data_IF_425186784347
#
_entry.id   IF_425186784347
#
_cell.length_a   1.000
_cell.length_b   1.000
_cell.length_c   1.000
_cell.angle_alpha   90.00
_cell.angle_beta   90.00
_cell.angle_gamma   90.00
#
_symmetry.space_group_name_H-M   'P 1'
#
loop_
_entity.id
_entity.type
_entity.pdbx_description
1 polymer ?
#
# COMPACT_ATOMS: atom_id res chain seq x y z
N UNK A 1 2.62 15.64 -38.66
CA UNK A 1 1.61 15.97 -37.37
C UNK A 1 2.23 15.30 -35.76
N UNK A 2 1.77 16.04 -34.83
CA UNK A 2 2.36 15.19 -33.30
C UNK A 2 1.35 14.59 -33.35
N UNK A 3 2.07 12.97 -32.80
CA UNK A 3 0.69 12.02 -32.41
C UNK A 3 0.00 12.74 -31.12
N UNK A 4 -1.04 12.14 -30.99
CA UNK A 4 -2.19 11.84 -29.52
C UNK A 4 -2.78 10.95 -28.91
N UNK A 5 -2.04 10.68 -27.83
CA UNK A 5 -2.69 9.76 -27.11
C UNK A 5 -3.53 10.49 -25.80
N UNK A 6 -4.42 9.67 -25.46
CA UNK A 6 -5.53 9.47 -24.18
C UNK A 6 -4.84 8.78 -23.33
N UNK A 7 -4.90 9.07 -22.15
CA UNK A 7 -4.92 8.32 -20.71
C UNK A 7 -5.97 7.95 -20.02
N UNK A 8 -6.72 7.21 -19.78
CA UNK A 8 -7.69 7.46 -18.91
C UNK A 8 -7.57 6.49 -17.28
N UNK A 9 -7.73 7.54 -16.32
CA UNK A 9 -7.17 7.62 -15.08
C UNK A 9 -6.30 8.40 -14.38
N UNK A 10 -5.82 9.18 -13.83
CA UNK A 10 -4.80 9.75 -13.35
C UNK A 10 -3.93 9.05 -12.06
N UNK A 11 -3.91 7.94 -11.41
CA UNK A 11 -3.38 7.23 -10.80
C UNK A 11 -2.08 7.40 -10.76
N UNK A 12 -1.21 6.50 -10.28
CA UNK A 12 0.22 6.58 -10.20
C UNK A 12 0.33 6.17 -11.93
N UNK A 13 0.03 5.16 -12.35
CA UNK A 13 0.28 4.36 -13.38
C UNK A 13 0.06 5.12 -14.51
N UNK A 14 -1.23 5.99 -14.39
CA UNK A 14 -1.47 6.82 -15.45
C UNK A 14 -0.76 7.86 -15.88
N UNK A 15 -0.58 8.25 -14.35
CA UNK A 15 0.90 9.65 -14.48
C UNK A 15 2.00 9.32 -15.35
N UNK A 16 2.49 8.37 -14.44
CA UNK A 16 3.72 7.67 -15.31
C UNK A 16 3.51 7.31 -16.52
N UNK A 17 2.45 6.78 -17.36
CA UNK A 17 2.20 6.56 -18.62
C UNK A 17 2.52 7.48 -19.81
N UNK A 18 1.70 8.70 -18.90
CA UNK A 18 1.75 10.39 -19.43
C UNK A 18 3.37 10.44 -19.84
N UNK A 19 4.38 10.78 -18.84
CA UNK A 19 5.25 10.87 -18.72
C UNK A 19 6.05 9.99 -19.85
N UNK A 20 5.62 9.13 -19.76
CA UNK A 20 6.74 8.06 -21.02
C UNK A 20 6.09 8.56 -22.03
N UNK A 21 4.90 8.70 -22.52
CA UNK A 21 4.37 9.23 -23.83
C UNK A 21 4.38 10.00 -24.19
N UNK A 22 4.71 11.60 -23.32
CA UNK A 22 5.44 13.02 -23.25
C UNK A 22 6.97 12.47 -24.20
N UNK A 23 7.71 11.58 -23.68
CA UNK A 23 8.86 10.77 -24.17
C UNK A 23 9.06 10.15 -25.04
N UNK A 24 7.99 10.35 -25.86
CA UNK A 24 7.94 9.72 -27.23
C UNK A 24 7.27 10.17 -28.59
N UNK A 25 7.47 11.72 -27.74
CA UNK A 25 6.67 12.77 -28.80
C UNK A 25 5.24 12.76 -28.86
N UNK A 26 4.68 12.12 -27.94
CA UNK A 26 2.97 12.95 -27.81
C UNK A 26 2.61 13.97 -27.47
N UNK A 27 1.57 14.25 -27.67
CA UNK A 27 0.93 15.47 -27.09
C UNK A 27 -0.52 14.48 -26.46
N UNK A 28 -0.41 14.64 -25.28
CA UNK A 28 -0.88 13.39 -23.99
C UNK A 28 -2.40 14.10 -22.91
N UNK A 29 -3.48 13.68 -23.48
CA UNK A 29 -4.49 13.86 -23.17
C UNK A 29 -4.98 12.99 -21.57
N UNK A 30 -5.06 13.68 -20.54
CA UNK A 30 -5.45 12.90 -19.31
C UNK A 30 -6.72 12.56 -18.67
N UNK A 31 -7.33 12.25 -18.75
CA UNK A 31 -8.90 12.36 -18.04
C UNK A 31 -8.79 11.64 -16.87
N UNK A 32 -9.50 11.80 -15.68
CA UNK A 32 -9.77 11.63 -14.74
C UNK A 32 -11.33 11.59 -13.88
N UNK A 33 -11.67 10.56 -13.41
CA UNK A 33 -13.60 10.83 -12.85
C UNK A 33 -13.50 11.78 -12.30
N UNK A 34 -12.47 11.79 -11.60
CA UNK A 34 -12.45 12.85 -9.78
C UNK A 34 -12.03 14.29 -10.02
N UNK A 35 -12.02 14.82 -8.57
CA UNK A 35 -11.71 15.81 -9.06
C UNK A 35 -10.13 16.23 -8.68
N UNK A 36 -9.65 15.31 -8.49
CA UNK A 36 -7.98 15.32 -8.44
C UNK A 36 -7.57 14.61 -8.63
N UNK A 37 -6.07 14.11 -9.29
CA UNK A 37 -5.34 13.43 -9.92
C UNK A 37 -4.86 12.47 -8.22
N UNK A 38 -3.61 11.28 -8.20
CA UNK A 38 -3.54 10.68 -7.49
C UNK A 38 -4.52 9.18 -7.68
N UNK A 39 -5.41 9.30 -7.63
CA UNK A 39 -6.41 7.78 -7.35
C UNK A 39 -6.61 7.67 -5.69
N UNK A 40 -6.32 6.15 -5.91
CA UNK A 40 -5.73 5.68 -4.52
C UNK A 40 -4.90 6.11 -3.31
N UNK A 41 -3.71 6.80 -3.93
CA UNK A 41 -2.91 7.60 -3.41
C UNK A 41 -3.02 9.52 -3.33
N UNK A 42 -4.13 9.41 -2.05
CA UNK A 42 -4.70 10.53 -2.04
C UNK A 42 -4.64 11.16 -0.38
N UNK A 43 -4.59 12.35 -0.19
CA UNK A 43 -3.98 13.20 1.26
C UNK A 43 -5.03 13.89 1.38
N UNK A 44 -5.74 14.24 2.25
CA UNK A 44 -7.02 15.52 2.36
C UNK A 44 -6.29 16.11 3.64
N UNK A 45 -6.47 17.52 3.73
CA UNK A 45 -6.34 18.24 4.85
C UNK A 45 -7.71 18.48 5.53
N UNK A 46 -7.68 17.97 6.81
CA UNK A 46 -8.74 18.91 7.78
C UNK A 46 -8.57 18.43 9.62
N UNK A 47 -9.16 19.99 9.65
CA UNK A 47 -8.91 20.79 11.22
C UNK A 47 -7.24 20.52 11.72
N UNK A 48 -6.28 20.98 10.33
CA UNK A 48 -4.95 20.83 10.46
C UNK A 48 -3.79 19.86 10.28
N UNK A 49 -5.11 18.50 10.17
CA UNK A 49 -4.72 17.10 9.98
C UNK A 49 -4.49 16.99 8.74
N UNK A 50 -3.41 15.77 7.90
CA UNK A 50 -3.13 15.50 6.98
C UNK A 50 -3.54 13.80 6.95
N UNK A 51 -4.95 13.75 5.95
CA UNK A 51 -5.42 12.07 6.27
C UNK A 51 -5.10 11.65 4.99
N UNK A 52 -4.79 10.65 4.83
CA UNK A 52 -4.15 9.72 3.96
C UNK A 52 -5.41 9.11 3.60
N UNK A 53 -5.70 8.63 2.10
CA UNK A 53 -7.17 7.79 2.12
C UNK A 53 -6.60 6.71 2.29
N UNK A 54 -6.68 6.12 2.93
CA UNK A 54 -6.56 4.54 3.99
C UNK A 54 -4.69 4.76 4.68
N UNK A 55 -4.22 3.93 5.50
CA UNK A 55 -3.41 4.06 5.67
C UNK A 55 -1.86 3.33 4.51
N UNK A 56 -1.53 4.50 4.43
CA UNK A 56 -0.32 3.78 3.34
C UNK A 56 1.22 4.59 4.02
N UNK A 57 2.62 3.86 2.87
CA UNK A 57 3.38 4.11 3.34
C UNK A 57 4.48 3.84 2.33
N UNK A 58 5.25 4.72 2.07
CA UNK A 58 6.42 4.80 0.75
C UNK A 58 7.49 3.29 1.60
N UNK A 59 7.62 2.64 0.24
CA UNK A 59 8.84 1.64 0.27
C UNK A 59 9.81 2.18 -0.48
N UNK A 60 11.26 2.42 0.53
CA UNK A 60 12.04 2.84 -0.80
C UNK A 60 12.70 2.25 -1.01
N UNK A 61 12.86 0.82 -0.96
CA UNK A 61 13.34 0.06 -1.19
C UNK A 61 13.12 -0.90 -2.59
N UNK A 62 11.71 -0.13 -3.30
CA UNK A 62 11.62 -0.01 -4.90
C UNK A 62 12.31 0.16 -5.60
N UNK A 63 12.90 -0.54 -7.15
CA UNK A 63 13.98 0.46 -7.76
C UNK A 63 13.03 1.20 -8.23
N UNK A 64 12.34 0.85 -9.26
CA UNK A 64 12.01 1.97 -10.22
C UNK A 64 11.50 3.28 -9.24
N UNK A 65 9.82 2.72 -8.65
CA UNK A 65 10.36 4.00 -7.66
C UNK A 65 11.32 4.65 -7.11
N UNK A 66 12.50 4.17 -6.64
CA UNK A 66 13.46 4.85 -6.27
C UNK A 66 14.01 5.50 -7.21
N UNK A 67 13.81 4.99 -8.76
CA UNK A 67 14.59 6.18 -9.82
C UNK A 67 13.98 7.01 -10.05
N UNK A 68 12.23 6.96 -9.73
CA UNK A 68 11.20 8.20 -10.35
C UNK A 68 11.21 9.14 -8.97
N UNK A 69 11.43 8.49 -7.92
CA UNK A 69 11.25 9.84 -6.92
C UNK A 69 11.98 9.85 -6.04
N UNK A 70 11.90 11.30 -5.62
CA UNK A 70 12.67 12.49 -4.88
C UNK A 70 12.61 12.57 -3.61
N UNK A 71 12.52 10.95 -2.85
CA UNK A 71 12.15 11.48 -1.42
C UNK A 71 12.85 12.35 -0.55
N UNK A 72 13.73 12.83 -0.75
CA UNK A 72 14.53 14.58 0.03
C UNK A 72 13.21 15.40 -0.08
N UNK A 73 13.31 15.63 -1.51
CA UNK A 73 12.05 16.63 -2.40
C UNK A 73 10.85 16.47 -1.81
N UNK A 74 10.40 15.27 -1.48
CA UNK A 74 9.29 15.29 -0.86
C UNK A 74 8.78 15.26 0.85
N UNK A 75 10.64 15.78 1.52
CA UNK A 75 10.40 15.77 2.71
C UNK A 75 10.30 14.46 3.99
N UNK A 76 10.74 13.22 3.02
CA UNK A 76 10.29 12.28 3.44
C UNK A 76 10.58 12.01 4.84
N UNK A 77 10.03 11.11 5.97
CA UNK A 77 10.71 11.06 7.56
C UNK A 77 10.03 9.30 7.64
N UNK A 78 11.24 8.71 8.09
CA UNK A 78 11.07 7.32 7.93
C UNK A 78 10.69 6.61 9.66
N UNK A 79 9.73 5.53 9.41
CA UNK A 79 9.73 4.41 10.35
C UNK A 79 11.34 4.18 10.93
N UNK A 80 10.93 3.64 12.52
CA UNK A 80 12.22 3.12 12.73
C UNK A 80 11.90 1.72 12.63
N UNK A 81 13.17 0.89 12.02
CA UNK A 81 13.30 -0.71 11.05
C UNK A 81 13.04 -1.40 12.70
N UNK A 82 11.25 -1.96 12.68
CA UNK A 82 10.62 -2.97 13.41
C UNK A 82 9.38 -2.57 13.92
N UNK A 83 8.96 -2.85 14.81
CA UNK A 83 7.40 -2.67 15.23
C UNK A 83 7.10 -2.73 16.76
N UNK A 84 6.00 -2.75 17.02
CA UNK A 84 5.43 -2.33 18.18
C UNK A 84 5.04 -3.83 18.65
N UNK A 85 4.51 -4.67 19.61
CA UNK A 85 3.36 -6.02 19.10
C UNK A 85 2.69 -5.48 20.51
N UNK A 86 1.30 -5.44 20.43
CA UNK A 86 0.46 -5.27 21.80
C UNK A 86 -0.27 -6.69 21.61
N UNK A 87 0.19 -7.09 23.45
CA UNK A 87 -1.53 -8.17 23.41
C UNK A 87 -2.60 -7.35 24.46
N UNK A 88 -3.43 -6.73 24.01
CA UNK A 88 -4.50 -6.13 24.64
C UNK A 88 -4.86 -6.85 25.96
N UNK A 89 -4.82 -5.96 27.29
CA UNK A 89 -5.41 -6.29 28.29
C UNK A 89 -6.14 -5.58 28.70
N UNK A 90 -7.58 -5.82 29.72
CA UNK A 90 -8.49 -4.25 30.57
C UNK A 90 -7.54 -3.75 31.25
N UNK A 91 -6.66 -4.14 32.09
CA UNK A 91 -5.86 -3.97 33.63
C UNK A 91 -4.61 -3.32 32.74
N UNK A 92 -3.83 -4.47 31.82
CA UNK A 92 -2.31 -3.79 31.64
C UNK A 92 -1.91 -4.63 30.92
N UNK A 93 -2.02 -3.95 29.42
CA UNK A 93 -1.55 -4.75 27.72
C UNK A 93 -0.16 -4.43 27.96
N UNK A 94 0.33 -5.75 27.42
CA UNK A 94 1.51 -6.12 27.28
C UNK A 94 2.67 -5.58 26.08
N UNK A 95 3.29 -4.70 25.93
CA UNK A 95 4.17 -4.52 24.41
C UNK A 95 5.33 -5.07 24.60
N UNK A 96 5.36 -5.14 23.42
CA UNK A 96 7.07 -5.78 23.16
C UNK A 96 7.36 -5.10 21.96
N UNK A 97 8.53 -4.46 21.93
CA UNK A 97 9.33 -4.14 20.26
C UNK A 97 10.48 -5.10 19.74
N UNK A 98 10.17 -5.58 18.65
CA UNK A 98 10.81 -5.79 18.20
C UNK A 98 11.84 -5.26 17.11
N UNK A 99 13.06 -4.97 17.12
CA UNK A 99 13.43 -3.88 16.09
C UNK A 99 14.54 -4.93 14.99
N UNK A 100 14.47 -4.44 14.24
CA UNK A 100 15.08 -5.28 13.21
C UNK A 100 16.93 -5.04 13.95
N UNK A 101 17.32 -6.77 13.82
CA UNK A 101 18.73 -6.62 14.16
C UNK A 101 20.03 -6.61 13.31
N UNK A 102 19.39 -5.98 11.23
CA UNK A 102 20.37 -6.02 10.84
C UNK A 102 20.57 -4.30 10.81
N UNK A 103 19.27 -3.84 10.86
CA UNK A 103 19.78 -2.39 10.48
C UNK A 103 20.40 -1.58 12.34
N UNK A 104 19.15 -2.14 13.04
CA UNK A 104 20.25 -1.88 14.67
C UNK A 104 20.67 -3.10 15.35
N UNK A 105 21.46 -3.54 15.55
CA UNK A 105 22.26 -4.62 16.05
C UNK A 105 22.44 -4.15 17.10
N UNK A 106 22.76 -3.22 17.93
CA UNK A 106 22.28 -3.20 19.50
C UNK A 106 21.00 -3.15 19.92
N UNK A 107 19.96 -2.57 19.54
CA UNK A 107 19.14 -2.56 20.07
C UNK A 107 18.31 -3.79 19.55
N UNK A 108 18.37 -4.59 18.28
CA UNK A 108 17.84 -5.58 18.08
C UNK A 108 18.07 -7.13 19.05
N UNK A 109 19.57 -6.67 19.38
CA UNK A 109 19.96 -8.15 20.25
C UNK A 109 19.49 -7.60 21.32
N UNK A 110 19.34 -6.94 22.51
CA UNK A 110 18.18 -6.50 23.40
C UNK A 110 16.94 -6.86 23.30
N UNK A 111 15.93 -6.16 22.11
CA UNK A 111 14.84 -7.31 21.64
C UNK A 111 14.85 -8.71 21.37
N UNK A 112 15.75 -9.17 20.87
CA UNK A 112 15.20 -10.31 20.45
C UNK A 112 15.23 -11.76 22.20
N UNK A 113 15.77 -10.96 22.97
CA UNK A 113 15.78 -11.68 24.41
C UNK A 113 13.80 -11.33 24.99
N UNK A 114 13.36 -10.38 23.92
CA UNK A 114 12.10 -10.12 24.80
C UNK A 114 11.27 -11.54 24.31
N UNK A 115 10.37 -12.20 25.32
CA UNK A 115 9.47 -13.24 25.15
C UNK A 115 8.84 -13.32 24.21
N UNK A 116 8.73 -12.54 23.35
CA UNK A 116 8.06 -12.44 22.21
C UNK A 116 7.88 -13.59 21.42
N UNK A 117 9.55 -14.33 20.43
CA UNK A 117 9.36 -15.31 20.13
C UNK A 117 10.50 -16.08 20.30
N UNK A 118 11.12 -17.40 19.66
CA UNK A 118 11.72 -17.96 19.77
C UNK A 118 12.93 -17.43 19.19
N UNK A 119 14.35 -17.80 19.82
CA UNK A 119 15.32 -17.31 19.21
C UNK A 119 15.39 -18.08 17.58
N UNK A 120 14.84 -19.20 17.24
CA UNK A 120 15.13 -19.87 16.07
C UNK A 120 14.39 -19.25 15.05
N UNK A 121 12.94 -18.66 15.44
CA UNK A 121 12.05 -17.94 14.50
C UNK A 121 12.91 -16.47 14.01
N UNK A 122 13.43 -16.00 15.11
CA UNK A 122 14.13 -15.00 14.71
C UNK A 122 15.92 -14.89 13.64
N UNK A 123 16.23 -16.37 13.86
CA UNK A 123 17.20 -17.00 12.67
C UNK A 123 17.07 -17.14 11.58
N UNK A 124 15.53 -17.82 11.39
CA UNK A 124 14.80 -17.69 10.30
C UNK A 124 14.38 -16.69 9.48
N UNK A 125 13.64 -15.67 10.09
CA UNK A 125 13.90 -14.12 9.73
C UNK A 125 15.17 -13.72 8.66
N UNK A 126 16.28 -13.60 9.59
CA UNK A 126 17.93 -13.59 8.84
C UNK A 126 17.73 -14.38 7.69
N UNK A 127 17.83 -15.71 7.81
CA UNK A 127 18.27 -16.28 6.73
C UNK A 127 17.44 -16.36 5.77
N UNK A 128 15.70 -16.15 5.85
CA UNK A 128 14.92 -15.90 4.69
C UNK A 128 15.29 -14.10 4.24
N UNK A 129 15.81 -13.41 5.03
CA UNK A 129 16.24 -12.15 4.52
C UNK A 129 17.48 -12.14 3.20
N UNK A 130 18.34 -13.29 3.75
CA UNK A 130 19.76 -13.38 3.39
C UNK A 130 19.78 -13.90 1.72
N UNK A 131 18.38 -15.07 2.26
CA UNK A 131 19.03 -15.67 0.73
C UNK A 131 17.50 -14.93 -0.19
N UNK A 132 16.28 -13.96 -0.01
CA UNK A 132 15.75 -13.37 -1.06
C UNK A 132 16.67 -12.17 -1.51
N UNK A 133 18.15 -11.70 -0.41
CA UNK A 133 18.00 -10.33 -1.02
C UNK A 133 19.26 -10.44 -1.95
N UNK A 134 19.33 -12.29 -2.49
CA UNK A 134 20.34 -12.44 -3.45
C UNK A 134 19.64 -13.13 -4.60
N UNK A 135 18.24 -13.05 -4.80
CA UNK A 135 17.38 -13.34 -6.08
C UNK A 135 16.83 -11.97 -6.39
N UNK A 136 16.93 -12.08 -8.21
CA UNK A 136 16.03 -10.49 -8.69
C UNK A 136 14.54 -10.87 -8.66
N UNK A 137 14.68 -9.56 -8.67
CA UNK A 137 12.89 -9.32 -8.75
C UNK A 137 12.13 -10.02 -9.75
N UNK A 138 12.64 -10.27 -10.97
CA UNK A 138 12.07 -11.08 -11.99
C UNK A 138 12.42 -13.09 -11.86
N UNK A 139 13.42 -13.10 -11.23
CA UNK A 139 13.26 -14.50 -10.08
C UNK A 139 11.62 -15.09 -9.32
N UNK A 140 11.61 -14.04 -8.63
CA UNK A 140 10.96 -14.52 -7.68
C UNK A 140 9.40 -14.74 -8.08
N UNK A 141 8.98 -13.70 -8.98
CA UNK A 141 7.44 -13.94 -9.51
C UNK A 141 7.51 -15.83 -10.70
N UNK A 142 9.08 -16.11 -10.77
CA UNK A 142 8.74 -17.24 -11.63
C UNK A 142 8.67 -18.65 -10.56
N UNK A 143 8.88 -18.08 -9.34
CA UNK A 143 8.84 -19.24 -8.39
C UNK A 143 7.46 -20.03 -8.55
N UNK A 144 7.56 -21.54 -7.71
CA UNK A 144 6.09 -21.93 -7.51
C UNK A 144 5.09 -21.67 -7.04
N UNK A 145 3.65 -21.02 -7.60
CA UNK A 145 2.42 -20.38 -6.60
C UNK A 145 2.51 -21.29 -4.92
N UNK A 146 2.35 -20.47 -3.97
CA UNK A 146 1.52 -21.16 -2.81
C UNK A 146 1.04 -20.47 -2.21
N UNK A 147 0.36 -20.59 -1.06
CA UNK A 147 -0.20 -19.24 -0.26
C UNK A 147 1.07 -18.79 0.71
N UNK A 148 1.12 -17.52 1.30
CA UNK A 148 1.58 -17.08 2.11
C UNK A 148 2.42 -17.77 3.27
N UNK A 149 0.62 -18.31 3.85
CA UNK A 149 0.72 -19.66 5.09
C UNK A 149 1.93 -20.64 4.55
N UNK A 150 1.20 -21.33 3.97
CA UNK A 150 2.11 -22.45 3.61
C UNK A 150 3.60 -22.59 3.29
N UNK A 151 4.27 -21.23 2.78
CA UNK A 151 5.15 -20.83 2.53
C UNK A 151 6.15 -20.78 4.03
N UNK A 152 5.51 -19.87 4.54
CA UNK A 152 6.05 -19.70 6.13
C UNK A 152 5.97 -20.96 6.94
N UNK A 153 4.91 -21.39 6.85
CA UNK A 153 5.98 -22.99 7.69
C UNK A 153 6.35 -23.89 6.67
N UNK A 154 6.56 -23.70 6.00
CA UNK A 154 7.45 -25.20 5.11
C UNK A 154 8.87 -24.35 5.58
N UNK A 155 8.97 -22.97 5.88
CA UNK A 155 10.10 -22.67 6.46
C UNK A 155 10.46 -22.86 7.92
N UNK A 156 9.86 -23.14 8.16
CA UNK A 156 9.19 -24.23 9.95
C UNK A 156 9.27 -22.70 10.42
N UNK A 157 8.60 -21.53 10.43
CA UNK A 157 8.16 -20.93 11.38
C UNK A 157 7.29 -21.12 12.11
N UNK A 158 7.05 -21.30 13.30
CA UNK A 158 5.95 -22.07 13.95
C UNK A 158 4.82 -20.93 14.28
N UNK A 159 3.85 -21.68 14.19
CA UNK A 159 2.29 -20.55 14.19
C UNK A 159 1.98 -19.76 14.96
N UNK A 160 2.53 -19.59 16.32
CA UNK A 160 2.30 -18.83 16.89
C UNK A 160 3.15 -17.74 16.58
N UNK A 161 4.29 -17.65 15.86
CA UNK A 161 5.03 -16.58 15.58
C UNK A 161 4.56 -15.83 14.16
N UNK A 162 3.50 -17.05 13.56
CA UNK A 162 3.00 -16.50 12.62
C UNK A 162 2.10 -15.33 12.62
N UNK A 163 0.91 -15.82 13.79
CA UNK A 163 0.18 -15.21 13.80
C UNK A 163 -0.14 -13.71 14.70
N UNK A 164 1.28 -14.10 15.58
CA UNK A 164 1.51 -12.40 16.16
C UNK A 164 2.56 -11.41 15.71
N UNK A 165 2.75 -11.99 14.68
CA UNK A 165 3.91 -11.22 13.84
C UNK A 165 3.99 -11.01 12.44
N UNK A 166 3.82 -12.06 11.44
CA UNK A 166 3.41 -12.32 9.76
C UNK A 166 1.89 -12.05 9.78
N UNK A 167 0.92 -12.52 10.05
CA UNK A 167 -0.64 -12.03 10.24
C UNK A 167 -0.85 -11.05 10.24
N UNK A 168 -0.68 -10.14 11.74
CA UNK A 168 -0.96 -8.72 11.51
C UNK A 168 -0.20 -7.96 10.61
N UNK A 169 0.88 -7.97 10.41
CA UNK A 169 1.66 -7.05 9.51
C UNK A 169 1.75 -7.32 7.84
N UNK A 170 1.45 -8.33 7.62
CA UNK A 170 1.34 -8.60 5.98
C UNK A 170 -0.47 -8.87 6.26
N UNK A 171 -1.03 -8.77 7.10
CA UNK A 171 -2.16 -9.12 7.14
C UNK A 171 -3.04 -7.38 6.62
N UNK A 172 -2.26 -6.57 7.00
CA UNK A 172 -2.54 -5.21 7.01
C UNK A 172 -1.85 -4.70 5.56
N UNK A 173 -1.12 -5.45 5.25
CA UNK A 173 -0.03 -4.93 3.85
C UNK A 173 -1.10 -5.88 2.47
N UNK A 174 -1.60 -7.02 3.08
CA UNK A 174 -2.78 -7.73 2.11
C UNK A 174 -4.08 -7.47 1.70
N UNK A 175 -4.18 -7.17 3.11
CA UNK A 175 -5.82 -6.37 3.26
C UNK A 175 -6.48 -7.75 3.64
N UNK A 176 -5.12 -8.88 4.22
CA UNK A 176 -6.49 -10.40 4.29
C UNK A 176 -5.48 -10.74 5.50
N UNK A 177 -6.05 -11.20 6.56
CA UNK A 177 -5.36 -12.00 8.02
C UNK A 177 -5.04 -13.51 7.42
N UNK A 178 -5.51 -14.37 6.42
CA UNK A 178 -5.56 -15.15 6.67
C UNK A 178 -3.66 -16.07 5.68
N UNK A 179 -3.31 -14.92 5.33
CA UNK A 179 -2.42 -14.83 4.36
C UNK A 179 -2.49 -16.21 3.29
N UNK A 180 -3.56 -15.84 2.54
CA UNK A 180 -4.09 -16.51 1.34
C UNK A 180 -3.39 -16.17 -0.07
N UNK A 181 -2.58 -14.27 0.26
CA UNK A 181 -1.72 -13.96 -0.98
C UNK A 181 -0.31 -14.88 -1.21
N UNK A 182 -0.07 -15.12 -2.47
CA UNK A 182 0.75 -15.95 -2.94
C UNK A 182 2.04 -15.44 -2.35
N UNK A 183 2.92 -16.00 -2.12
CA UNK A 183 3.93 -16.21 -1.45
C UNK A 183 5.37 -15.42 -2.04
N UNK A 184 5.12 -15.64 -3.91
CA UNK A 184 5.99 -14.82 -4.34
C UNK A 184 5.71 -12.91 -4.20
N UNK A 185 4.52 -12.79 -3.96
CA UNK A 185 4.22 -11.50 -3.30
C UNK A 185 4.85 -11.17 -2.11
N UNK A 186 4.59 -11.89 -1.19
CA UNK A 186 5.44 -11.74 0.45
C UNK A 186 6.81 -11.41 -0.30
N UNK A 187 7.23 -12.61 -0.39
CA UNK A 187 8.95 -12.55 -0.93
C UNK A 187 9.48 -11.25 -1.37
N UNK A 188 8.84 -10.90 -2.03
CA UNK A 188 8.99 -9.26 -3.15
C UNK A 188 8.86 -8.36 -1.74
N UNK A 189 7.82 -8.34 -1.05
CA UNK A 189 7.82 -7.26 -0.28
C UNK A 189 8.37 -7.37 0.97
N UNK A 190 8.60 -8.45 1.42
CA UNK A 190 9.46 -8.77 2.35
C UNK A 190 11.05 -8.30 2.05
N UNK A 191 11.92 -8.46 0.69
CA UNK A 191 12.57 -8.59 0.24
C UNK A 191 12.81 -6.84 0.37
N UNK A 192 12.21 -6.26 -0.31
CA UNK A 192 12.32 -4.80 -0.37
C UNK A 192 12.27 -4.04 0.71
N UNK A 193 11.33 -4.49 1.83
CA UNK A 193 11.11 -3.87 3.43
C UNK A 193 12.89 -3.99 3.95
N UNK A 194 13.23 -5.15 3.21
CA UNK A 194 14.53 -5.54 4.38
C UNK A 194 15.78 -4.22 3.69
N UNK A 195 15.72 -4.01 2.45
CA UNK A 195 16.89 -3.20 1.56
C UNK A 195 16.58 -1.42 1.90
N UNK A 196 15.51 -1.47 1.79
CA UNK A 196 14.96 0.57 1.99
C UNK A 196 14.03 0.23 3.38
N UNK A 197 13.49 2.00 3.29
CA UNK A 197 12.59 2.68 4.51
C UNK A 197 11.20 2.37 4.11
N UNK A 198 10.54 2.25 5.55
CA UNK A 198 9.38 2.75 5.25
C UNK A 198 9.03 4.48 5.61
N UNK A 199 8.60 5.19 4.33
CA UNK A 199 8.74 6.37 5.16
C UNK A 199 7.24 7.04 4.36
N UNK A 200 6.96 8.47 5.43
CA UNK A 200 5.82 9.27 4.79
C UNK A 200 6.29 10.75 4.41
N UNK A 201 6.05 10.81 3.53
CA UNK A 201 6.04 11.95 3.11
C UNK A 201 5.32 13.44 3.38
N UNK A 202 6.26 14.87 3.77
CA UNK A 202 5.64 15.61 4.67
C UNK A 202 4.13 16.09 4.20
N UNK A 203 3.91 16.39 2.89
CA UNK A 203 2.56 16.71 2.14
C UNK A 203 1.39 15.52 1.93
N UNK A 204 1.30 14.32 2.63
CA UNK A 204 0.91 12.83 2.91
C UNK A 204 1.07 12.41 1.46
N UNK A 205 0.67 11.19 1.47
CA UNK A 205 1.11 10.05 0.17
C UNK A 205 0.72 10.94 -1.18
N UNK A 206 -0.42 11.83 -1.16
CA UNK A 206 -0.62 12.67 -2.36
C UNK A 206 0.95 13.41 -2.86
N UNK A 207 2.03 13.46 -2.36
CA UNK A 207 3.36 14.01 -2.34
C UNK A 207 4.08 12.87 -3.77
N UNK A 208 3.45 11.68 -3.97
CA UNK A 208 3.95 11.19 -5.03
C UNK A 208 3.31 11.13 -6.23
N UNK A 209 2.15 11.05 -6.53
CA UNK A 209 1.70 11.42 -7.68
C UNK A 209 1.59 13.06 -8.25
N UNK A 210 1.36 13.72 -7.34
CA UNK A 210 2.10 15.30 -7.74
C UNK A 210 3.33 15.82 -7.68
N UNK A 211 4.41 15.06 -7.36
CA UNK A 211 5.99 14.83 -7.90
C UNK A 211 5.90 14.79 -9.71
N UNK A 212 5.14 13.17 -10.04
CA UNK A 212 4.99 12.57 -11.26
C UNK A 212 4.20 13.84 -12.33
N UNK A 213 3.19 13.93 -11.22
CA UNK A 213 2.39 15.20 -12.44
C UNK A 213 2.97 16.80 -12.82
N UNK A 214 4.23 17.27 -12.06
CA UNK A 214 4.75 18.38 -12.24
C UNK A 214 6.06 18.20 -13.49
N UNK A 215 6.05 16.83 -13.46
CA UNK A 215 6.94 16.29 -14.66
C UNK A 215 6.46 16.72 -15.90
N UNK A 216 4.91 16.77 -16.09
CA UNK A 216 4.09 16.28 -17.38
C UNK A 216 4.31 18.24 -17.86
N UNK A 217 4.66 18.00 -19.53
CA UNK A 217 5.06 19.37 -20.01
C UNK A 217 4.09 19.32 -21.80
N UNK A 218 3.86 17.94 -21.69
CA UNK A 218 2.77 18.00 -23.53
C UNK A 218 2.04 17.61 -22.96
N UNK A 219 1.12 17.34 -21.48
CA UNK A 219 -0.35 16.79 -21.15
C UNK A 219 -1.52 17.89 -20.66
N UNK A 220 -2.39 17.69 -21.02
CA UNK A 220 -3.87 18.24 -20.93
C UNK A 220 -4.61 17.33 -20.15
N UNK A 221 -4.62 17.70 -18.69
CA UNK A 221 -5.40 17.36 -17.88
C UNK A 221 -7.46 17.66 -17.64
N UNK A 222 -7.86 16.29 -17.62
CA UNK A 222 -9.18 16.83 -17.45
C UNK A 222 -9.79 15.87 -16.47
N UNK A 223 -10.20 17.00 -15.21
CA UNK A 223 -10.88 16.35 -13.88
C UNK A 223 -12.46 16.12 -14.30
N UNK A 224 -12.92 15.80 -13.12
CA UNK A 224 -14.52 15.48 -13.28
C UNK A 224 -14.91 14.80 -14.83
N UNK A 225 -14.00 14.44 -15.71
CA UNK A 225 -13.76 13.33 -16.84
C UNK A 225 -14.35 12.16 -16.79
N UNK A 226 -15.70 11.71 -16.57
CA UNK A 226 -15.99 9.91 -16.96
C UNK A 226 -16.24 9.61 -18.53
N UNK A 227 -15.03 9.19 -18.72
CA UNK A 227 -15.14 8.89 -20.15
C UNK A 227 -14.89 7.49 -20.49
N UNK A 228 -15.35 6.69 -21.45
CA UNK A 228 -15.33 5.34 -21.51
C UNK A 228 -15.09 4.91 -22.90
N UNK A 229 -13.61 4.28 -22.82
CA UNK A 229 -12.95 3.72 -23.74
C UNK A 229 -13.43 2.55 -24.83
N UNK A 230 -13.66 3.06 -26.36
CA UNK A 230 -14.40 2.35 -26.65
C UNK A 230 -13.50 1.05 -27.43
N UNK A 231 -12.19 1.68 -27.58
CA UNK A 231 -10.92 0.81 -28.14
C UNK A 231 -9.97 1.24 -28.16
N UNK A 232 -8.88 0.70 -28.48
CA UNK A 232 -7.04 1.39 -28.20
C UNK A 232 -7.11 2.71 -28.80
N UNK A 233 -7.72 2.99 -29.62
CA UNK A 233 -7.95 4.32 -30.39
C UNK A 233 -9.14 5.63 -29.82
N UNK A 234 -9.75 5.25 -29.48
CA UNK A 234 -11.03 5.67 -29.57
C UNK A 234 -12.04 5.95 -28.16
N UNK A 235 -12.58 6.89 -27.61
CA UNK A 235 -12.97 7.30 -26.48
C UNK A 235 -14.36 7.89 -26.35
N UNK A 236 -15.42 7.66 -25.40
CA UNK A 236 -16.31 8.44 -25.51
C UNK A 236 -16.75 9.02 -24.55
N UNK A 237 -16.55 10.88 -24.68
CA UNK A 237 -16.49 11.60 -23.23
C UNK A 237 -18.46 12.33 -23.64
N UNK A 238 -19.66 11.68 -22.65
CA UNK A 238 -20.60 11.88 -22.80
C UNK A 238 -21.12 11.42 -24.46
N UNK A 239 -21.76 12.23 -25.20
CA UNK A 239 -21.99 12.15 -26.41
C UNK A 239 -21.09 12.14 -27.45
N UNK A 240 -19.88 12.33 -26.96
CA UNK A 240 -18.92 12.88 -28.21
C UNK A 240 -17.39 11.83 -28.26
N UNK A 241 -17.46 11.59 -29.47
CA UNK A 241 -16.40 10.47 -29.81
C UNK A 241 -14.76 11.49 -30.31
N UNK A 242 -14.28 10.74 -29.59
CA UNK A 242 -12.70 11.18 -30.12
C UNK A 242 -11.83 10.05 -30.54
N UNK A 243 -10.96 10.62 -30.91
CA UNK A 243 -9.64 9.49 -31.78
C UNK A 243 -8.70 10.30 -31.64
N UNK A 244 -7.50 8.84 -31.17
CA UNK A 244 -6.12 9.53 -30.91
C UNK A 244 -5.26 8.36 -31.77
N UNK A 245 -3.96 8.04 -31.44
CA UNK A 245 -3.13 7.29 -32.25
C UNK A 245 -3.05 6.19 -31.42
N UNK A 246 -3.56 6.46 -30.42
CA UNK A 246 -2.91 5.56 -28.81
C UNK A 246 -4.51 6.07 -27.50
N UNK A 247 -5.27 4.85 -27.01
CA UNK A 247 -5.70 5.04 -25.62
C UNK A 247 -5.03 4.16 -24.82
N UNK A 248 -4.95 4.85 -23.77
CA UNK A 248 -4.14 3.92 -22.41
C UNK A 248 -5.16 3.99 -21.33
N UNK A 249 -5.56 2.96 -21.13
CA UNK A 249 -6.06 2.57 -19.42
C UNK A 249 -5.40 2.00 -18.57
N UNK A 250 -5.61 3.28 -17.52
CA UNK A 250 -4.81 3.22 -16.17
C UNK A 250 -5.93 3.00 -14.93
N UNK A 251 -6.52 2.30 -15.12
CA UNK A 251 -7.85 1.55 -14.51
C UNK A 251 -7.86 -0.26 -14.15
N UNK A 252 -8.48 -0.95 -13.38
CA UNK A 252 -9.12 -2.05 -13.08
C UNK A 252 -9.50 -2.34 -14.41
N UNK A 253 -9.14 -3.84 -15.31
CA UNK A 253 -10.73 -4.06 -15.86
C UNK A 253 -11.77 -4.33 -15.69
N UNK A 254 -13.02 -4.54 -15.91
CA UNK A 254 -13.91 -4.50 -15.55
C UNK A 254 -14.43 -6.21 -14.95
N UNK A 255 -13.78 -6.56 -15.35
CA UNK A 255 -13.89 -8.10 -15.31
C UNK A 255 -12.93 -8.35 -14.02
N UNK A 256 -11.81 -7.54 -13.55
CA UNK A 256 -11.32 -7.96 -12.13
C UNK A 256 -11.94 -7.84 -10.76
N UNK A 257 -12.39 -8.55 -10.97
CA UNK A 257 -13.35 -8.77 -9.83
C UNK A 257 -12.93 -9.26 -7.94
N UNK A 258 -11.57 -9.53 -7.99
CA UNK A 258 -11.24 -9.59 -7.13
C UNK A 258 -10.66 -8.51 -6.40
N UNK A 259 -11.29 -7.67 -5.51
CA UNK A 259 -10.18 -6.68 -4.55
C UNK A 259 -10.55 -6.42 -3.55
N UNK A 260 -9.70 -6.24 -2.30
CA UNK A 260 -9.76 -6.30 -1.13
C UNK A 260 -10.11 -4.86 -0.26
N UNK A 261 -11.19 -4.94 0.61
CA UNK A 261 -11.42 -3.40 1.32
C UNK A 261 -10.62 -3.53 2.27
N UNK A 262 -10.52 -2.14 2.58
CA UNK A 262 -10.37 -1.57 3.86
C UNK A 262 -10.82 -0.50 4.77
N UNK A 263 -11.01 -0.81 6.31
CA UNK A 263 -11.31 0.36 6.80
C UNK A 263 -9.98 0.93 7.85
N UNK A 264 -10.40 1.81 7.12
CA UNK A 264 -9.38 3.11 8.44
C UNK A 264 -10.18 3.97 9.11
N UNK A 265 -9.55 4.45 10.34
CA UNK A 265 -10.27 5.35 11.48
C UNK A 265 -9.21 6.21 11.69
N UNK A 266 -9.12 7.35 11.54
CA UNK A 266 -8.14 8.63 11.87
C UNK A 266 -8.91 9.05 13.03
N UNK A 267 -7.77 10.00 14.16
CA UNK A 267 -8.43 9.90 15.26
C UNK A 267 -7.21 10.89 15.47
N UNK A 268 -7.41 12.31 16.47
CA UNK A 268 -7.06 13.07 16.59
C UNK A 268 -7.04 12.68 18.50
N UNK A 269 -5.80 12.96 18.61
CA UNK A 269 -5.31 12.67 20.29
C UNK A 269 -4.45 13.74 20.90
N UNK A 270 -4.82 14.23 21.99
CA UNK A 270 -3.69 15.18 22.85
C UNK A 270 -2.10 14.78 22.55
N UNK A 271 -2.07 13.10 22.72
CA UNK A 271 -0.62 13.33 22.60
C UNK A 271 -0.84 11.68 22.08
N UNK A 272 0.23 11.67 21.65
CA UNK A 272 0.34 10.10 21.09
C UNK A 272 0.78 9.11 22.26
N UNK A 273 -0.08 7.78 21.93
CA UNK A 273 0.10 6.53 22.78
C UNK A 273 1.50 5.66 22.52
N UNK A 274 2.19 6.06 21.86
CA UNK A 274 3.19 5.20 21.23
C UNK A 274 4.55 5.76 22.05
N UNK A 275 5.66 4.67 21.85
CA UNK A 275 6.80 5.24 21.92
C UNK A 275 7.66 5.36 20.98
N UNK A 276 8.26 5.99 20.25
CA UNK A 276 9.29 5.51 18.79
C UNK A 276 8.30 5.51 17.75
N UNK A 277 8.61 5.81 16.47
CA UNK A 277 8.48 5.82 15.12
C UNK A 277 8.08 4.61 14.70
N UNK A 278 7.52 4.00 15.73
CA UNK A 278 6.88 2.27 15.17
C UNK A 278 5.58 1.97 14.69
N UNK A 279 5.47 1.17 14.18
CA UNK A 279 4.08 0.74 13.92
C UNK A 279 3.53 -0.22 15.01
N UNK A 280 2.38 -0.35 15.26
CA UNK A 280 1.69 -1.48 15.88
C UNK A 280 1.24 -2.33 16.07
N UNK A 281 1.32 -3.39 15.62
CA UNK A 281 0.82 -4.79 15.87
C UNK A 281 0.13 -5.63 16.29
N UNK A 282 -1.28 -6.35 16.21
CA UNK A 282 -2.16 -6.80 17.20
C UNK A 282 -1.38 -8.11 17.00
N UNK A 283 -0.94 -8.84 18.30
CA UNK A 283 -0.47 -10.29 18.48
C UNK A 283 -1.81 -10.91 18.56
N UNK A 284 -2.77 -10.44 19.18
CA UNK A 284 -3.98 -11.03 19.25
C UNK A 284 -5.16 -11.20 18.14
N UNK A 285 -4.36 -10.77 16.99
CA UNK A 285 -6.04 -10.68 15.91
C UNK A 285 -6.87 -11.89 15.69
N UNK A 286 -5.58 -12.88 15.48
CA UNK A 286 -6.50 -14.22 15.34
C UNK A 286 -7.68 -14.66 16.74
N UNK A 287 -7.48 -13.64 17.96
CA UNK A 287 -8.64 -13.96 19.19
C UNK A 287 -9.92 -13.78 18.20
N UNK A 288 -11.05 -14.33 18.76
CA UNK A 288 -12.53 -13.50 18.89
C UNK A 288 -12.39 -12.46 18.97
N UNK A 289 -13.24 -11.58 18.18
CA UNK A 289 -13.91 -10.36 18.10
C UNK A 289 -12.50 -9.13 18.43
N UNK A 290 -11.37 -9.17 17.88
CA UNK A 290 -10.38 -8.48 17.18
C UNK A 290 -10.49 -7.89 16.01
N UNK A 291 -10.38 -6.61 15.54
CA UNK A 291 -10.53 -6.25 14.60
C UNK A 291 -8.94 -5.18 13.95
N UNK A 292 -8.71 -4.84 15.00
CA UNK A 292 -7.58 -4.01 14.68
C UNK A 292 -6.37 -4.83 13.89
N UNK A 293 -5.90 -4.75 12.70
CA UNK A 293 -4.72 -4.93 12.00
C UNK A 293 -3.43 -4.73 12.96
N UNK A 294 -3.39 -3.44 12.41
CA UNK A 294 -2.14 -2.33 13.33
C UNK A 294 -2.49 -1.00 13.65
N UNK A 295 -2.19 -0.10 14.19
CA UNK A 295 -2.22 1.17 14.41
C UNK A 295 -0.86 1.63 13.78
N UNK A 296 -0.92 3.15 13.83
CA UNK A 296 0.41 4.27 13.48
C UNK A 296 0.04 5.44 14.29
N UNK A 297 1.32 6.20 14.33
CA UNK A 297 0.88 7.30 14.69
C UNK A 297 1.76 8.33 13.55
N UNK A 298 1.17 8.75 12.21
CA UNK A 298 1.90 9.55 11.45
C UNK A 298 2.38 10.54 11.83
N UNK A 299 1.83 11.55 12.57
CA UNK A 299 2.71 12.35 13.10
C UNK A 299 3.71 12.18 14.16
N UNK A 300 4.33 10.99 14.85
CA UNK A 300 4.95 10.88 15.10
C UNK A 300 6.18 10.78 14.33
N UNK A 301 5.96 10.14 13.07
CA UNK A 301 6.95 10.01 12.39
C UNK A 301 7.15 11.48 11.56
N UNK A 302 6.14 12.18 10.96
CA UNK A 302 5.88 13.05 10.11
C UNK A 302 5.43 14.01 10.80
N UNK A 303 5.89 14.85 11.49
CA UNK A 303 5.33 16.36 12.41
C UNK A 303 4.27 16.83 11.29
N UNK A 304 3.83 17.09 10.59
CA UNK A 304 3.32 17.57 9.23
C UNK A 304 2.40 17.19 9.66
N UNK A 305 1.40 16.16 9.90
CA UNK A 305 0.43 14.89 9.82
C UNK A 305 -0.52 15.73 10.71
N UNK A 306 -0.28 16.35 11.93
CA UNK A 306 -1.18 17.15 13.00
C UNK A 306 -0.93 18.47 13.24
N UNK A 307 -1.56 19.15 13.81
CA UNK A 307 -1.23 20.40 14.59
C UNK A 307 -0.03 20.32 15.62
N UNK A 308 0.53 21.16 16.73
CA UNK A 308 1.90 20.65 16.86
C UNK A 308 1.61 20.82 18.29
N UNK A 309 0.02 20.45 19.01
CA UNK A 309 -0.14 20.01 20.47
C UNK A 309 -1.07 19.09 20.35
N UNK A 310 -1.37 18.22 19.00
CA UNK A 310 -2.20 16.87 18.88
C UNK A 310 -0.92 15.91 18.32
N UNK A 311 -1.61 14.72 17.87
CA UNK A 311 -1.08 13.59 17.20
C UNK A 311 -2.38 13.01 16.36
N UNK A 312 -1.65 12.52 15.70
CA UNK A 312 -2.95 11.71 14.58
C UNK A 312 -2.65 10.10 14.53
N UNK A 313 -3.89 9.20 15.03
CA UNK A 313 -3.71 8.19 15.26
C UNK A 313 -4.48 7.40 13.85
N UNK A 314 -3.11 6.09 13.38
CA UNK A 314 -4.77 6.20 12.06
C UNK A 314 -4.29 4.28 12.31
N UNK A 315 -5.56 3.86 12.66
CA UNK A 315 -6.12 2.46 12.77
C UNK A 315 -6.25 1.81 11.27
N UNK A 316 -5.96 0.54 11.08
CA UNK A 316 -6.32 -0.21 9.69
C UNK A 316 -7.38 -1.49 10.45
N UNK A 317 -8.57 -1.86 9.60
CA UNK A 317 -9.11 -2.96 10.66
C UNK A 317 -9.35 -3.29 8.40
N UNK A 318 -8.57 -4.43 8.25
CA UNK A 318 -9.48 -5.47 6.89
C UNK A 318 -10.91 -5.57 7.15
N UNK A 319 -11.70 -5.25 5.76
CA UNK A 319 -12.64 -5.64 5.66
C UNK A 319 -13.75 -6.82 5.68
N UNK A 320 -12.97 -8.00 5.20
CA UNK A 320 -13.09 -9.10 4.88
C UNK A 320 -12.90 -9.79 6.54
N UNK A 321 -12.81 -9.24 7.46
CA UNK A 321 -12.84 -9.64 8.97
C UNK A 321 -13.55 -8.92 9.65
N UNK A 322 -14.43 -7.79 9.55
CA UNK A 322 -15.07 -7.37 10.44
C UNK A 322 -16.50 -7.55 8.99
N UNK A 323 -16.59 -7.67 7.69
CA UNK A 323 -17.11 -8.22 7.45
C UNK A 323 -18.26 -9.45 8.03
N UNK A 324 -16.69 -10.69 8.35
CA UNK A 324 -17.19 -11.96 8.99
C UNK A 324 -17.57 -11.69 10.57
N UNK A 325 -17.53 -10.58 10.78
CA UNK A 325 -17.75 -9.92 12.46
C UNK A 325 -19.55 -9.54 12.35
N UNK A 326 -20.13 -9.33 10.87
CA UNK A 326 -20.82 -8.95 10.93
C UNK A 326 -21.11 -6.88 10.81
N UNK A 327 -19.82 -6.76 10.71
CA UNK A 327 -19.64 -5.21 11.06
C UNK A 327 -19.34 -4.80 9.66
N UNK A 328 -20.53 -3.91 8.83
CA UNK A 328 -20.57 -3.42 7.86
C UNK A 328 -20.36 -1.52 7.58
N UNK A 329 -21.02 -1.24 9.14
CA UNK A 329 -21.49 0.05 8.89
C UNK A 329 -20.26 0.64 9.62
N UNK A 330 -20.14 2.11 9.02
CA UNK A 330 -18.97 3.10 9.83
C UNK A 330 -18.91 3.07 11.23
N UNK A 331 -20.23 3.02 11.73
CA UNK A 331 -20.89 3.34 13.13
C UNK A 331 -20.40 2.49 13.85
N UNK A 332 -20.17 0.70 13.51
CA UNK A 332 -20.17 -0.20 14.21
C UNK A 332 -19.26 -0.43 14.36
N UNK A 333 -17.73 -0.15 12.94
CA UNK A 333 -16.67 -0.23 12.89
C UNK A 333 -16.03 0.69 14.21
N UNK A 334 -16.63 1.96 13.79
CA UNK A 334 -16.17 2.75 14.93
C UNK A 334 -16.02 2.58 16.69
N UNK A 335 -17.49 1.94 17.24
CA UNK A 335 -18.05 1.91 17.97
C UNK A 335 -16.75 0.40 18.63
N UNK A 336 -16.27 -0.76 17.43
CA UNK A 336 -15.85 -1.84 17.49
C UNK A 336 -14.69 -1.09 18.05
N UNK A 337 -13.76 -0.52 17.42
CA UNK A 337 -12.13 -0.34 17.12
C UNK A 337 -12.53 0.55 18.67
N UNK A 338 -13.18 1.44 18.86
CA UNK A 338 -12.81 2.05 20.17
C UNK A 338 -13.19 1.42 21.69
N UNK A 339 -13.97 0.44 21.14
CA UNK A 339 -13.56 -0.72 22.17
C UNK A 339 -12.36 -1.47 22.58
N UNK A 340 -12.00 -2.22 21.33
CA UNK A 340 -11.02 -2.48 21.32
C UNK A 340 -9.85 -1.68 21.47
N UNK A 341 -9.68 -0.50 21.46
CA UNK A 341 -8.75 0.54 21.87
C UNK A 341 -8.48 0.88 23.01
N UNK A 342 -9.43 0.50 23.97
CA UNK A 342 -9.52 0.67 25.10
C UNK A 342 -8.68 -0.50 25.87
N UNK A 343 -8.24 -1.27 25.36
CA UNK A 343 -7.56 -2.78 26.30
C UNK A 343 -6.23 -2.48 25.67
N UNK A 344 -6.35 -1.35 24.35
CA UNK A 344 -4.63 -1.33 23.80
C UNK A 344 -4.35 -0.03 25.10
N UNK A 345 -4.88 0.99 25.00
CA UNK A 345 -4.60 2.07 26.34
C UNK A 345 -5.51 2.60 27.11
N UNK A 346 -5.65 1.49 28.21
CA UNK A 346 -6.71 2.20 29.29
C UNK A 346 -6.80 3.35 29.79
N UNK A 347 -7.75 4.26 29.68
CA UNK A 347 -7.80 5.99 30.90
C UNK A 347 -7.01 6.52 29.42
N UNK A 348 -6.78 5.81 28.12
CA UNK A 348 -6.43 7.30 27.38
C UNK A 348 -7.38 7.32 26.10
N UNK A 349 -8.06 6.55 25.64
CA UNK A 349 -9.14 6.74 24.14
C UNK A 349 -10.30 7.61 24.30
N UNK A 350 -10.57 7.75 26.02
CA UNK A 350 -11.01 8.87 25.74
C UNK A 350 -11.34 10.36 25.85
N UNK A 351 -9.68 10.62 25.89
CA UNK A 351 -9.67 11.61 24.99
C UNK A 351 -9.26 11.71 23.77
N UNK A 352 -9.75 11.05 23.01
CA UNK A 352 -9.56 10.71 21.54
C UNK A 352 -10.75 11.46 21.09
N UNK A 353 -10.89 11.94 19.93
CA UNK A 353 -11.82 12.39 18.74
C UNK A 353 -11.22 11.64 17.66
N UNK A 354 -12.46 11.27 16.87
CA UNK A 354 -12.88 10.76 15.93
C UNK A 354 -12.64 11.84 14.70
N UNK A 355 -11.68 11.74 13.62
CA UNK A 355 -11.66 12.91 12.33
C UNK A 355 -12.46 12.11 11.49
N UNK A 356 -11.80 10.89 11.11
CA UNK A 356 -12.60 10.61 9.66
C UNK A 356 -12.79 8.66 9.88
N UNK A 357 -13.87 7.99 9.43
CA UNK A 357 -13.65 6.40 9.37
C UNK A 357 -14.51 6.48 7.91
N UNK A 358 -13.25 6.15 7.34
CA UNK A 358 -13.14 5.89 5.40
C UNK A 358 -13.16 4.13 5.46
N UNK A 359 -14.03 4.25 4.72
CA UNK A 359 -14.49 2.58 4.14
C UNK A 359 -13.67 2.63 2.19
N UNK A 360 -12.88 1.40 1.85
CA UNK A 360 -12.29 1.76 0.37
C UNK A 360 -12.57 0.23 0.09
N UNK A 361 -13.41 0.33 -0.63
CA UNK A 361 -14.12 -0.88 -1.06
C UNK A 361 -12.65 -1.93 -1.95
N UNK A 362 -12.31 -0.99 -3.10
CA UNK A 362 -11.64 -1.57 -3.73
C UNK A 362 -9.96 -1.09 -3.31
N UNK A 363 -9.39 -1.39 -2.38
CA UNK A 363 -8.18 -0.69 -1.87
C UNK A 363 -7.04 -1.43 -2.28
N UNK A 364 -6.80 -2.54 -2.81
CA UNK A 364 -6.04 -3.70 -3.46
C UNK A 364 -6.97 -4.43 -4.14
N UNK A 365 -5.99 -4.61 -5.43
CA UNK A 365 -6.25 -6.23 -6.09
C UNK A 365 -5.93 -7.69 -5.11
N UNK A 366 -6.85 -8.56 -5.47
CA UNK A 366 -5.96 -9.82 -4.74
C UNK A 366 -5.35 -10.91 -5.77
N UNK A 367 -4.07 -11.00 -5.29
CA UNK A 367 -3.24 -12.13 -6.03
C UNK A 367 -3.11 -13.20 -5.21
N UNK A 368 -3.81 -14.19 -6.11
CA UNK A 368 -3.63 -15.51 -5.82
C UNK A 368 -2.40 -15.93 -7.52
N UNK A 369 -2.50 -17.13 -6.85
CA UNK A 369 -1.37 -17.77 -7.81
C UNK A 369 -1.69 -17.89 -9.36
N UNK A 370 -3.37 -17.74 -9.74
CA UNK A 370 -3.79 -17.88 -11.46
C UNK A 370 -3.34 -16.73 -11.37
N UNK A 371 -3.29 -15.64 -10.86
CA UNK A 371 -3.33 -13.88 -11.42
C UNK A 371 -1.61 -14.32 -11.84
N UNK A 372 -0.83 -14.49 -10.94
CA UNK A 372 0.35 -14.39 -11.67
C UNK A 372 0.50 -15.49 -12.79
N UNK A 373 0.22 -16.14 -13.13
CA UNK A 373 0.36 -16.88 -14.26
C UNK A 373 -0.67 -17.08 -15.36
N UNK A 374 -1.28 -15.90 -15.18
CA UNK A 374 -2.50 -15.24 -16.61
C UNK A 374 -1.73 -13.65 -16.41
N UNK A 375 -0.45 -13.14 -16.23
CA UNK A 375 0.24 -12.06 -16.51
C UNK A 375 1.04 -11.98 -17.19
N UNK A 376 1.36 -12.95 -18.39
CA UNK A 376 1.99 -13.39 -19.35
C UNK A 376 0.84 -12.91 -20.60
N UNK A 377 -0.29 -13.48 -20.20
CA UNK A 377 -1.14 -13.24 -21.42
C UNK A 377 -1.91 -12.06 -21.60
N UNK A 378 -1.28 -10.74 -20.42
CA UNK A 378 -1.90 -9.19 -21.09
C UNK A 378 -1.30 -8.23 -22.10
N UNK A 379 -0.36 -9.16 -22.71
CA UNK A 379 0.89 -8.82 -23.73
C UNK A 379 0.34 -7.80 -24.74
N UNK A 380 -0.99 -7.54 -24.84
CA UNK A 380 -1.62 -6.80 -26.00
C UNK A 380 -2.48 -5.68 -25.55
N UNK A 381 -2.79 -5.68 -24.47
CA UNK A 381 -4.14 -4.64 -23.71
C UNK A 381 -3.32 -3.44 -23.48
N UNK A 382 -3.72 -2.38 -23.75
CA UNK A 382 -3.01 -1.25 -23.24
C UNK A 382 -3.85 -0.88 -21.99
N UNK A 383 -3.33 -1.63 -21.42
CA UNK A 383 -4.00 -1.48 -20.05
C UNK A 383 -2.70 -1.24 -19.00
N UNK A 384 -2.71 -0.25 -17.95
CA UNK A 384 -1.90 0.05 -17.01
C UNK A 384 -2.67 -0.42 -15.45
N UNK A 385 -1.39 -0.57 -14.19
CA UNK A 385 -2.34 -0.57 -13.09
C UNK A 385 -1.59 -1.81 -12.19
N UNK A 386 -1.34 -1.83 -11.22
CA UNK A 386 -1.14 -2.63 -10.30
C UNK A 386 -1.68 -4.01 -10.40
N UNK A 387 -3.35 -3.85 -10.84
CA UNK A 387 -4.03 -4.94 -10.90
C UNK A 387 -4.02 -5.78 -11.92
N UNK A 388 -2.41 -5.24 -13.51
CA UNK A 388 -1.90 -5.91 -14.37
C UNK A 388 -1.14 -6.62 -14.19
N UNK A 389 -0.13 -5.90 -12.95
CA UNK A 389 1.36 -6.61 -13.08
C UNK A 389 1.25 -7.72 -11.05
N UNK A 390 1.59 -6.33 -10.29
CA UNK A 390 1.42 -6.68 -8.66
C UNK A 390 0.53 -5.81 -7.76
N UNK A 391 0.26 -6.35 -6.71
CA UNK A 391 -0.24 -4.92 -5.96
C UNK A 391 0.57 -3.72 -5.21
N UNK A 392 1.16 -3.16 -5.48
CA UNK A 392 1.94 -2.59 -5.14
C UNK A 392 1.81 -1.10 -6.11
N UNK A 393 2.54 -0.06 -5.70
CA UNK A 393 3.20 1.21 -6.41
C UNK A 393 4.74 0.66 -7.37
N UNK A 394 5.01 -0.30 -7.15
CA UNK A 394 6.43 -0.53 -8.24
C UNK A 394 5.46 -1.57 -9.52
N UNK A 395 4.65 -2.14 -8.58
CA UNK A 395 3.57 -2.99 -9.57
C UNK A 395 2.80 -1.78 -10.75
N UNK A 396 2.77 -1.13 -10.31
CA UNK A 396 1.92 0.14 -10.93
C UNK A 396 2.61 0.69 -12.05
N UNK A 397 3.66 0.70 -11.70
CA UNK A 397 4.78 1.76 -11.98
C UNK A 397 5.22 0.82 -13.46
N UNK A 398 5.90 -0.37 -13.15
CA UNK A 398 6.59 -1.06 -13.98
C UNK A 398 5.32 -1.40 -15.22
N UNK A 399 3.38 -1.72 -14.85
CA UNK A 399 3.10 -2.19 -15.98
C UNK A 399 2.54 -1.25 -16.72
N UNK A 400 2.49 0.22 -16.17
CA UNK A 400 2.73 1.30 -17.44
C UNK A 400 4.00 1.28 -18.33
N UNK A 401 5.44 0.78 -17.88
CA UNK A 401 6.60 1.13 -18.51
C UNK A 401 5.66 -0.28 -19.65
N UNK A 402 5.73 -1.30 -18.88
CA UNK A 402 5.50 -2.29 -20.39
C UNK A 402 4.37 -1.72 -21.59
N UNK A 403 3.89 -1.31 -20.97
CA UNK A 403 2.76 -0.76 -22.34
C UNK A 403 3.41 -0.14 -23.31
N UNK A 404 3.70 1.25 -22.55
CA UNK A 404 4.40 1.77 -23.50
C UNK A 404 5.67 1.50 -24.41
N UNK A 405 6.25 0.32 -23.87
CA UNK A 405 7.59 -0.14 -24.13
C UNK A 405 6.69 -1.07 -24.98
N UNK A 406 5.83 -1.85 -25.62
CA UNK A 406 4.61 -2.78 -25.91
C UNK A 406 4.80 -1.63 -27.24
N UNK A 407 4.04 -0.62 -27.12
CA UNK A 407 3.53 0.60 -28.45
C UNK A 407 4.84 0.58 -29.20
N UNK A 408 5.84 0.94 -28.30
CA UNK A 408 7.13 1.50 -29.09
C UNK A 408 7.63 0.68 -29.90
N UNK A 409 7.44 -0.30 -29.37
CA UNK A 409 8.18 -1.96 -30.25
C UNK A 409 7.11 -2.25 -31.70
N UNK A 410 6.00 -1.89 -31.15
CA UNK A 410 4.81 -2.14 -32.74
C UNK A 410 4.76 -1.00 -33.47
N UNK A 411 5.15 0.38 -33.23
CA UNK A 411 5.06 1.43 -34.03
C UNK A 411 6.61 1.33 -34.72
N UNK A 412 7.90 0.48 -34.40
CA UNK A 412 8.76 0.52 -34.81
C UNK A 412 8.90 -0.23 -35.98
N UNK A 413 7.79 -1.30 -36.31
CA UNK A 413 7.10 -1.84 -37.26
C UNK A 413 6.33 -1.67 -38.70
N UNK A 414 5.55 -0.45 -38.22
CA UNK A 414 4.65 0.00 -39.50
C UNK A 414 6.10 1.25 -39.99
#
# INVERSE_FOLDING_TARGET
MTKKAAVVGAGISGLYACWLLEKQGYSVYLYEKSDAIGGRMRSEKKSGFILDRGFHVLQTGYPLASELFDYEAMGCQAFEPGALIIKPHEKKPKIWQFTDPFRRPVKGIFGAFSLFTSPLNLLRVGLLRIKLGRIQDSELFQKESQTTLDYLLSKGFSQPFIDRFFSPLFGGIFLETELRTDSRMFDFVFKNMSRGNMVLPKDGIMACPQQLFNRLTNTTLKLNANVSCIDDKTIRDGNNVQDFDVVVRAFAPANSKLTRGVWTIHFAAPKSPLRGNYIMLNSSLKSSNNLISHLAVPSDIQPSYAPSDQSLITVTVVAEDATKQGLTSKQAIEESVIKELSLWFPGQVEEWSVLEVQYIESALPEFSGEHFDNLTNLNGDNICGDSTYHASVEGALISAQRVIDNLVKNGSRD
#
